data_IF_241910201937
#
_entry.id   IF_241910201937
#
_cell.length_a   1.000
_cell.length_b   1.000
_cell.length_c   1.000
_cell.angle_alpha   90.00
_cell.angle_beta   90.00
_cell.angle_gamma   90.00
#
_symmetry.space_group_name_H-M   'P 1'
#
loop_
_entity.id
_entity.type
_entity.pdbx_description
1 polymer ?
#
# COMPACT_ATOMS: atom_id res chain seq x y z
N UNK A 1 -1.55 6.50 -17.23
CA UNK A 1 -2.57 5.59 -17.50
C UNK A 1 -3.62 5.57 -16.48
N UNK A 2 -5.24 5.72 -16.27
CA UNK A 2 -6.00 5.61 -15.30
C UNK A 2 -6.26 4.24 -14.49
N UNK A 3 -5.65 4.06 -13.23
CA UNK A 3 -5.60 2.34 -12.84
C UNK A 3 -7.06 2.68 -11.78
N UNK A 4 -8.47 3.22 -10.96
CA UNK A 4 -8.93 3.25 -10.60
C UNK A 4 -9.88 2.36 -11.21
N UNK A 5 -10.59 1.76 -9.97
CA UNK A 5 -11.80 0.73 -10.48
C UNK A 5 -11.33 -0.92 -11.36
N UNK A 6 -10.06 -0.45 -11.66
CA UNK A 6 -9.58 -2.33 -11.74
C UNK A 6 -8.90 -2.62 -10.46
N UNK A 7 -8.47 -4.04 -10.41
CA UNK A 7 -7.64 -4.92 -9.45
C UNK A 7 -6.32 -4.57 -9.83
N UNK A 8 -5.80 -3.52 -9.40
CA UNK A 8 -4.41 -2.81 -9.95
C UNK A 8 -3.48 -3.04 -8.03
N UNK A 9 -2.77 -3.77 -8.10
CA UNK A 9 -1.76 -3.31 -6.47
C UNK A 9 -1.07 -2.44 -6.60
N UNK A 10 -1.31 -1.44 -6.58
CA UNK A 10 0.09 0.19 -6.25
C UNK A 10 1.48 -0.25 -5.20
N UNK A 11 2.19 -0.50 -6.13
CA UNK A 11 3.54 -0.40 -4.89
C UNK A 11 4.04 1.07 -5.31
N UNK A 12 5.28 1.75 -4.25
CA UNK A 12 5.64 2.29 -4.94
C UNK A 12 6.85 2.26 -3.41
N UNK A 13 8.20 2.58 -3.60
CA UNK A 13 9.37 2.88 -3.17
C UNK A 13 9.72 4.31 -2.72
N UNK A 14 8.83 5.36 -2.89
CA UNK A 14 8.91 6.23 -2.24
C UNK A 14 7.86 6.49 -1.05
N UNK A 15 8.42 7.30 -0.49
CA UNK A 15 7.78 7.52 0.96
C UNK A 15 6.50 8.29 0.45
N UNK A 16 6.65 9.70 -0.19
CA UNK A 16 6.06 10.28 -0.47
C UNK A 16 4.84 10.06 -1.13
N UNK A 17 4.25 8.78 -1.41
CA UNK A 17 3.37 8.73 -2.71
C UNK A 17 2.16 7.43 -2.35
N UNK A 18 2.44 7.40 -0.06
CA UNK A 18 1.11 7.14 0.00
C UNK A 18 -0.21 8.12 -0.18
N UNK A 19 0.17 9.36 -0.05
CA UNK A 19 -1.06 9.70 -0.55
C UNK A 19 -1.68 10.42 -1.86
N UNK A 20 -0.93 9.45 -2.83
CA UNK A 20 -1.46 10.14 -4.46
C UNK A 20 -1.57 8.46 -4.89
N UNK A 21 -2.55 8.17 -4.19
CA UNK A 21 -3.18 6.63 -4.90
C UNK A 21 -2.21 5.41 -4.75
N UNK A 22 -1.47 5.37 -4.02
CA UNK A 22 0.05 4.03 -3.68
C UNK A 22 -0.75 3.09 -2.60
N UNK A 23 -0.95 1.67 -3.02
CA UNK A 23 -2.07 1.05 -1.82
C UNK A 23 -1.27 0.65 -0.81
N UNK A 24 0.34 0.07 -1.56
CA UNK A 24 1.21 -0.72 -0.48
C UNK A 24 2.60 0.45 -0.41
N UNK A 25 2.97 1.44 0.38
CA UNK A 25 4.49 2.10 0.27
C UNK A 25 5.30 1.33 1.07
N UNK A 26 6.64 1.57 0.49
CA UNK A 26 7.74 1.05 1.22
C UNK A 26 8.58 1.52 1.41
N UNK A 27 8.56 1.91 2.91
CA UNK A 27 9.71 2.94 3.93
C UNK A 27 10.73 2.84 4.10
N UNK A 28 11.11 1.76 4.12
CA UNK A 28 12.48 1.02 4.53
C UNK A 28 12.80 -0.10 4.05
N UNK A 29 13.80 -0.66 3.39
CA UNK A 29 14.48 -1.97 3.13
C UNK A 29 15.86 -1.75 3.90
N UNK A 30 15.89 -2.66 4.93
CA UNK A 30 16.88 -2.83 5.80
C UNK A 30 17.30 -4.22 6.01
N UNK A 31 18.43 -5.33 6.05
CA UNK A 31 19.11 -6.21 6.21
C UNK A 31 17.61 -7.39 6.17
N UNK A 32 17.55 -7.03 5.06
CA UNK A 32 16.44 -8.27 4.62
C UNK A 32 14.97 -8.20 5.15
N UNK A 33 14.90 -6.98 6.01
CA UNK A 33 13.09 -6.80 6.45
C UNK A 33 12.57 -5.25 5.53
N UNK A 34 11.63 -5.46 5.34
CA UNK A 34 11.15 -4.21 4.79
C UNK A 34 9.80 -3.93 5.83
N UNK A 35 10.15 -2.21 5.63
CA UNK A 35 8.79 -1.44 6.57
C UNK A 35 7.87 -1.55 5.43
N UNK A 36 6.87 -1.51 5.65
CA UNK A 36 5.49 -0.92 4.15
C UNK A 36 4.49 -0.30 5.36
N UNK A 37 3.86 1.10 4.92
CA UNK A 37 2.58 1.38 5.13
C UNK A 37 1.58 0.71 3.84
N UNK A 38 0.27 0.77 4.51
CA UNK A 38 -0.54 0.71 3.24
C UNK A 38 -1.71 1.45 3.30
N UNK A 39 -2.49 2.11 2.58
CA UNK A 39 -3.49 2.42 2.48
C UNK A 39 -4.75 1.77 2.03
N UNK A 40 -5.57 1.75 2.80
CA UNK A 40 -6.80 1.18 2.98
C UNK A 40 -8.20 1.47 1.74
N UNK A 41 -8.27 2.71 1.63
CA UNK A 41 -8.79 3.74 0.69
C UNK A 41 -8.76 3.22 -0.35
N UNK A 42 -6.93 3.07 -0.87
CA UNK A 42 -6.74 3.23 -2.49
C UNK A 42 -7.06 1.69 -2.35
N UNK A 43 -6.95 0.46 -1.78
CA UNK A 43 -7.84 -0.67 -1.96
C UNK A 43 -8.70 -0.81 -2.36
N UNK A 44 -9.81 -0.32 -1.24
CA UNK A 44 -11.71 0.20 -1.84
C UNK A 44 -12.04 0.30 -2.71
N UNK A 45 -11.15 1.48 -3.52
CA UNK A 45 -11.27 1.57 -5.21
C UNK A 45 -11.00 1.16 -6.06
N UNK A 46 -9.65 0.09 -6.05
CA UNK A 46 -9.73 -0.60 -6.60
C UNK A 46 -10.10 -1.76 -6.57
N UNK A 47 -11.32 -2.22 -6.06
CA UNK A 47 -11.69 -3.55 -5.17
C UNK A 47 -11.02 -4.43 -4.68
N UNK A 48 -10.05 -3.90 -4.03
CA UNK A 48 -9.37 -4.74 -3.76
C UNK A 48 -9.24 -4.94 -2.25
N UNK A 49 -9.43 -6.69 -1.39
CA UNK A 49 -9.14 -6.83 -0.41
C UNK A 49 -7.71 -6.83 0.20
N UNK A 50 -7.11 -6.26 1.47
CA UNK A 50 -5.91 -7.02 1.91
C UNK A 50 -6.25 -7.62 3.00
N UNK A 51 -5.31 -8.95 3.12
CA UNK A 51 -4.99 -9.52 3.77
C UNK A 51 -5.37 -8.71 5.67
N UNK A 52 -5.75 -9.70 7.08
CA UNK A 52 -5.14 -8.84 7.95
C UNK A 52 -4.26 -8.95 8.34
N UNK A 53 -3.17 -10.56 8.06
CA UNK A 53 -1.82 -10.58 8.17
C UNK A 53 -0.96 -9.31 7.95
N UNK A 54 -1.18 -8.93 6.44
CA UNK A 54 -0.47 -7.73 5.58
C UNK A 54 -0.98 -6.91 6.68
N UNK A 55 -2.27 -6.07 7.00
CA UNK A 55 -2.16 -5.21 7.63
C UNK A 55 -1.71 -5.22 8.89
N UNK A 56 -1.44 -6.53 9.48
CA UNK A 56 -1.05 -6.54 11.10
C UNK A 56 0.64 -6.32 10.98
N UNK A 57 1.33 -6.79 9.88
CA UNK A 57 2.79 -6.55 9.81
C UNK A 57 2.94 -5.07 9.22
N UNK A 58 2.16 -4.15 8.62
CA UNK A 58 2.60 -2.96 8.20
C UNK A 58 2.75 -2.16 9.50
N UNK A 59 4.13 -1.21 9.25
CA UNK A 59 3.90 -0.48 9.68
C UNK A 59 3.34 0.86 10.26
N UNK A 60 2.32 1.03 9.48
CA UNK A 60 0.96 2.56 9.52
C UNK A 60 -0.14 1.62 8.57
N UNK A 61 -0.88 1.96 8.96
CA UNK A 61 -2.26 1.75 7.70
C UNK A 61 -2.89 3.27 7.77
N UNK A 62 -3.44 3.44 6.66
CA UNK A 62 -4.33 4.88 6.24
C UNK A 62 -5.40 4.03 5.71
N UNK A 63 -6.65 5.08 5.92
CA UNK A 63 -7.89 4.88 5.68
C UNK A 63 -8.72 4.26 6.58
#
# INVERSE_FOLDING_TARGET
>A
KKVEKKPVLTVSMHGTFARYGVMVNIREIKNNKIKYAINNMTAHKSNLKISEDLRKKAVETFG
#
